data_IF_165125479268
#
_entry.id   IF_165125479268
#
_cell.length_a   1.000
_cell.length_b   1.000
_cell.length_c   1.000
_cell.angle_alpha   90.00
_cell.angle_beta   90.00
_cell.angle_gamma   90.00
#
_symmetry.space_group_name_H-M   'P 1'
#
loop_
_entity.id
_entity.type
_entity.pdbx_description
1 polymer ?
#
# COMPACT_ATOMS: atom_id res chain seq x y z
N UNK A 1 8.29 21.59 3.13
CA UNK A 1 9.76 21.54 3.31
C UNK A 1 9.71 19.62 2.64
N UNK A 2 8.79 18.75 2.98
CA UNK A 2 8.92 17.10 2.28
C UNK A 2 9.06 17.60 0.31
N UNK A 3 8.11 18.62 0.28
CA UNK A 3 7.97 18.59 -1.38
C UNK A 3 8.66 19.44 -1.70
N UNK A 4 9.47 19.82 -1.19
CA UNK A 4 10.85 20.99 -1.41
C UNK A 4 12.08 19.84 -1.76
N UNK A 5 11.81 19.19 -0.97
CA UNK A 5 13.06 17.99 -0.76
C UNK A 5 13.25 17.14 -1.87
N UNK A 6 11.74 16.42 -1.95
CA UNK A 6 11.11 15.68 -3.23
C UNK A 6 11.61 16.04 -5.11
N UNK A 7 11.44 17.16 -4.74
CA UNK A 7 11.54 17.98 -5.90
C UNK A 7 13.35 18.58 -6.79
N UNK A 8 13.87 18.69 -5.44
CA UNK A 8 15.42 18.48 -4.99
C UNK A 8 16.20 17.08 -5.73
N UNK A 9 15.18 15.76 -5.34
CA UNK A 9 16.07 14.95 -5.45
C UNK A 9 15.42 14.36 -6.95
N UNK A 10 14.31 15.37 -8.09
CA UNK A 10 14.01 14.99 -9.24
C UNK A 10 12.64 13.91 -8.90
N UNK A 11 12.33 13.90 -7.99
CA UNK A 11 11.04 13.08 -7.79
C UNK A 11 9.69 13.82 -8.25
N UNK A 12 8.79 13.22 -8.60
CA UNK A 12 7.49 13.66 -9.37
C UNK A 12 5.97 13.33 -8.37
N UNK A 13 6.35 12.19 -7.69
CA UNK A 13 5.34 11.68 -7.02
C UNK A 13 6.34 11.33 -5.08
N UNK A 14 5.03 12.06 -4.31
CA UNK A 14 5.03 11.48 -3.41
C UNK A 14 4.33 10.00 -2.54
N UNK A 15 5.03 9.46 -2.21
CA UNK A 15 3.79 8.34 -1.15
C UNK A 15 4.25 9.20 0.65
N UNK A 16 2.69 8.19 0.98
CA UNK A 16 2.79 8.28 2.35
C UNK A 16 1.76 7.29 3.17
N UNK A 17 2.06 6.26 3.95
CA UNK A 17 1.15 5.27 4.49
C UNK A 17 0.29 6.00 5.09
N UNK A 18 -1.07 5.13 4.71
CA UNK A 18 -2.33 5.63 5.47
C UNK A 18 -2.20 5.44 7.21
N UNK A 19 -2.98 6.29 7.99
CA UNK A 19 -2.76 6.85 9.29
C UNK A 19 -3.68 5.82 9.81
N UNK A 20 -2.98 5.45 11.18
CA UNK A 20 -4.13 4.73 12.17
C UNK A 20 -4.76 5.77 13.11
N UNK A 21 -6.10 5.69 13.67
CA UNK A 21 -6.67 7.29 14.69
C UNK A 21 -5.68 6.47 15.59
N UNK A 22 -5.22 8.06 15.87
CA UNK A 22 -4.51 8.35 17.14
C UNK A 22 -5.03 8.12 18.63
N UNK A 23 -6.43 8.01 18.36
CA UNK A 23 -7.18 7.50 19.54
C UNK A 23 -7.51 6.32 19.79
N UNK A 24 -7.25 4.95 18.95
CA UNK A 24 -6.88 4.06 19.45
C UNK A 24 -5.87 3.23 19.65
N UNK A 25 -5.56 3.32 20.69
CA UNK A 25 -4.38 2.30 20.88
C UNK A 25 -4.16 0.77 20.71
N UNK A 26 -3.42 0.53 19.94
CA UNK A 26 -2.77 -0.76 20.00
C UNK A 26 -1.67 -0.88 20.08
N UNK A 27 -1.76 -2.43 21.21
CA UNK A 27 -0.86 -3.29 21.89
C UNK A 27 1.18 -3.26 20.97
N UNK A 28 0.92 -2.39 20.49
CA UNK A 28 2.41 -2.35 18.80
C UNK A 28 2.31 -1.16 18.29
N UNK A 29 3.04 -0.47 18.24
CA UNK A 29 2.74 1.30 18.06
C UNK A 29 2.92 1.33 16.56
N UNK A 30 3.02 0.46 15.88
CA UNK A 30 2.90 0.04 14.27
C UNK A 30 2.11 -0.11 13.56
N UNK A 31 2.28 -2.11 14.03
CA UNK A 31 1.48 -3.06 13.43
C UNK A 31 0.57 -3.73 14.05
N UNK A 32 -0.60 -3.80 14.13
CA UNK A 32 -1.71 -4.26 15.12
C UNK A 32 -0.79 -6.40 15.42
N UNK A 33 -0.99 -6.21 16.63
CA UNK A 33 0.11 -7.23 17.08
C UNK A 33 -0.53 -9.01 16.67
N UNK A 34 -1.17 -9.19 15.51
CA UNK A 34 -1.58 -10.21 15.00
C UNK A 34 -0.68 -10.23 14.06
N UNK A 35 -0.17 -9.31 13.45
CA UNK A 35 0.59 -10.03 12.47
C UNK A 35 2.07 -10.07 13.08
N UNK A 36 2.41 -10.42 14.22
CA UNK A 36 3.81 -10.42 14.77
C UNK A 36 3.37 -11.35 16.27
N UNK A 37 2.60 -12.36 15.83
CA UNK A 37 1.71 -13.07 17.34
C UNK A 37 3.29 -14.05 17.56
N UNK A 38 4.23 -13.95 16.96
CA UNK A 38 5.06 -14.48 17.36
C UNK A 38 6.49 -14.32 18.12
N UNK A 39 6.46 -12.46 17.67
CA UNK A 39 7.63 -11.85 17.63
C UNK A 39 7.01 -11.21 19.39
N UNK A 40 5.80 -11.34 19.91
CA UNK A 40 5.08 -10.74 20.80
C UNK A 40 5.26 -11.91 22.18
N UNK A 41 5.89 -12.80 22.05
CA UNK A 41 6.22 -14.13 23.01
C UNK A 41 4.98 -14.06 24.20
N UNK A 42 4.33 -13.19 24.32
CA UNK A 42 3.65 -13.09 25.23
C UNK A 42 1.86 -13.67 24.77
N UNK A 43 1.69 -13.66 24.11
CA UNK A 43 0.25 -13.96 23.47
C UNK A 43 -0.04 -15.16 22.65
N UNK A 44 1.46 -16.53 22.70
CA UNK A 44 1.44 -17.52 22.29
C UNK A 44 -0.30 -18.44 22.80
N UNK A 45 -0.39 -17.91 24.11
CA UNK A 45 -1.58 -18.73 25.06
C UNK A 45 -3.04 -17.63 24.91
N UNK A 46 -2.89 -16.30 24.38
CA UNK A 46 -4.16 -15.85 23.87
C UNK A 46 -4.01 -14.92 22.71
N UNK A 47 -4.55 -15.18 21.49
CA UNK A 47 -4.25 -14.52 20.57
C UNK A 47 -5.55 -14.17 19.77
N UNK A 48 -6.15 -13.53 21.06
CA UNK A 48 -6.86 -12.48 20.98
C UNK A 48 -6.48 -10.91 20.22
N UNK A 49 -6.81 -10.60 19.25
CA UNK A 49 -6.59 -8.87 18.85
C UNK A 49 -7.10 -8.52 19.63
N UNK A 50 -6.65 -7.30 20.67
CA UNK A 50 -7.15 -6.65 21.75
C UNK A 50 -6.52 -5.17 21.04
N UNK A 51 -7.56 -4.05 20.99
CA UNK A 51 -7.44 -2.71 20.99
C UNK A 51 -8.29 -1.88 21.52
N UNK A 52 -7.37 -0.88 22.47
CA UNK A 52 -8.11 -0.31 23.08
C UNK A 52 -9.03 1.23 22.32
N UNK A 53 -10.44 0.90 22.09
CA UNK A 53 -11.23 1.97 21.60
C UNK A 53 -11.98 3.12 22.59
N UNK A 54 -11.50 4.39 22.62
CA UNK A 54 -12.60 5.14 23.51
C UNK A 54 -14.21 4.53 23.62
N UNK A 55 -14.86 4.89 24.30
CA UNK A 55 -16.48 5.02 24.35
C UNK A 55 -16.49 5.97 23.37
N UNK A 56 -16.21 6.95 23.56
CA UNK A 56 -16.59 8.40 22.57
C UNK A 56 -15.73 8.47 21.66
N UNK A 57 -15.34 7.62 20.98
CA UNK A 57 -14.51 7.52 19.85
C UNK A 57 -15.72 7.33 18.86
N UNK A 58 -15.39 9.04 17.96
CA UNK A 58 -16.19 9.50 16.64
C UNK A 58 -15.29 9.48 15.24
N UNK A 59 -15.91 7.85 15.13
CA UNK A 59 -14.99 7.31 13.74
C UNK A 59 -15.50 8.06 12.46
N UNK A 60 -16.89 8.52 12.69
CA UNK A 60 -17.26 9.29 11.16
C UNK A 60 -16.33 11.16 11.40
N UNK A 61 -15.86 11.45 12.34
CA UNK A 61 -15.64 12.63 12.42
C UNK A 61 -13.95 12.56 12.35
N UNK A 62 -13.32 10.98 12.92
CA UNK A 62 -12.20 10.97 12.84
C UNK A 62 -11.56 10.48 10.83
N UNK A 63 -12.44 10.25 10.47
CA UNK A 63 -12.30 9.90 8.68
C UNK A 63 -12.34 11.42 8.44
N UNK A 64 -13.09 11.99 8.94
CA UNK A 64 -13.61 13.55 7.59
C UNK A 64 -12.29 14.44 8.03
N UNK A 65 -11.82 14.54 9.73
CA UNK A 65 -10.91 15.32 9.92
C UNK A 65 -9.49 14.69 8.90
N UNK A 66 -9.42 13.20 8.50
CA UNK A 66 -8.24 12.55 8.07
C UNK A 66 -7.96 12.93 6.66
N UNK A 67 -9.85 12.93 5.94
CA UNK A 67 -9.38 13.50 4.49
C UNK A 67 -9.62 14.81 4.09
N UNK A 68 -9.72 15.63 5.13
CA UNK A 68 -9.59 17.30 5.27
C UNK A 68 -8.12 17.59 5.70
N UNK A 69 -7.37 16.33 5.97
CA UNK A 69 -5.94 17.10 6.04
C UNK A 69 -5.02 16.39 4.91
N UNK A 70 -5.39 15.42 4.53
CA UNK A 70 -5.08 14.74 2.91
C UNK A 70 -5.16 15.83 2.13
N UNK A 71 -6.26 16.29 1.91
CA UNK A 71 -6.90 17.25 0.93
C UNK A 71 -5.69 18.93 0.82
N UNK A 72 -5.64 19.20 2.19
CA UNK A 72 -4.23 19.95 2.28
C UNK A 72 -3.25 19.80 1.60
N UNK A 73 -2.44 18.21 1.87
CA UNK A 73 -1.33 18.17 1.14
C UNK A 73 -1.49 18.01 -0.52
N UNK A 74 -2.50 17.22 -0.44
CA UNK A 74 -2.88 17.18 -2.39
C UNK A 74 -2.98 18.22 -2.70
N UNK A 75 -3.64 19.17 -2.56
CA UNK A 75 -3.28 20.67 -3.00
C UNK A 75 -2.02 21.52 -3.14
N UNK A 76 -1.34 21.19 -1.85
CA UNK A 76 0.61 21.46 -1.79
C UNK A 76 1.32 21.02 -3.34
N UNK A 77 0.16 19.69 -3.15
CA UNK A 77 1.20 18.69 -4.78
C UNK A 77 0.75 19.07 -5.66
N UNK A 78 -0.63 19.95 -6.05
CA UNK A 78 -0.77 20.81 -7.24
C UNK A 78 -0.53 22.04 -7.48
N UNK A 79 -0.44 22.13 -6.70
CA UNK A 79 0.22 23.97 -6.51
C UNK A 79 2.26 23.96 -6.99
N UNK A 80 2.48 22.59 -6.72
CA UNK A 80 3.70 22.36 -6.87
C UNK A 80 4.15 21.40 -8.33
N UNK A 81 3.28 21.07 -9.04
CA UNK A 81 3.20 20.35 -10.08
C UNK A 81 3.23 18.80 -9.55
N UNK A 82 3.60 17.98 -8.12
CA UNK A 82 3.86 16.70 -7.73
C UNK A 82 2.82 15.92 -7.59
N UNK A 83 2.83 14.45 -8.00
CA UNK A 83 1.33 13.78 -7.40
C UNK A 83 1.72 13.17 -5.84
N UNK A 84 0.46 13.19 -5.35
CA UNK A 84 0.48 12.68 -4.14
C UNK A 84 -0.17 11.55 -4.39
N UNK A 85 0.59 10.12 -3.75
CA UNK A 85 -0.02 8.60 -3.79
C UNK A 85 0.03 8.01 -2.30
N UNK A 86 -0.90 7.90 -1.74
CA UNK A 86 -1.49 7.42 -0.92
C UNK A 86 -1.74 6.03 -0.43
N UNK A 87 -0.90 5.14 0.27
CA UNK A 87 -0.81 3.70 0.38
C UNK A 87 -1.91 3.47 1.21
N UNK A 88 -2.67 2.40 1.28
CA UNK A 88 -3.25 1.35 2.23
C UNK A 88 -2.40 0.60 3.52
N UNK A 89 -2.54 0.24 4.02
CA UNK A 89 -2.34 -0.88 4.76
C UNK A 89 -3.47 -1.40 5.31
N UNK A 90 -3.17 -2.35 6.34
CA UNK A 90 -4.48 -3.48 7.21
C UNK A 90 -4.31 -2.39 8.79
N UNK A 91 -5.64 -2.36 8.95
CA UNK A 91 -6.13 -1.68 10.20
C UNK A 91 -6.05 -0.20 10.25
N UNK A 92 -5.26 0.75 9.26
CA UNK A 92 -5.64 1.81 9.07
C UNK A 92 -6.48 2.61 8.56
N UNK A 93 -7.22 4.17 8.82
CA UNK A 93 -7.84 4.76 8.46
C UNK A 93 -8.83 4.46 6.68
N UNK A 94 -7.65 4.69 5.76
CA UNK A 94 -7.61 4.22 4.49
C UNK A 94 -7.08 3.01 3.92
N UNK A 95 -7.14 1.96 4.10
CA UNK A 95 -7.18 0.22 4.07
C UNK A 95 -7.40 -0.35 2.90
N UNK A 96 -8.45 -0.18 2.69
CA UNK A 96 -9.22 -1.08 1.51
C UNK A 96 -9.09 -0.28 0.50
N UNK A 97 -9.37 -0.92 -1.01
CA UNK A 97 -9.34 -0.39 -2.27
C UNK A 97 -10.55 0.68 -2.14
N UNK A 98 -11.79 0.32 -1.72
CA UNK A 98 -13.49 0.29 -1.51
C UNK A 98 -12.88 1.90 -0.35
N UNK A 99 -12.28 1.87 0.19
CA UNK A 99 -12.01 3.35 1.61
C UNK A 99 -11.00 4.26 0.02
N UNK A 100 -10.13 3.45 -0.37
CA UNK A 100 -9.38 4.39 -1.24
C UNK A 100 -10.50 5.43 -2.88
N UNK A 101 -11.19 4.57 -2.89
CA UNK A 101 -12.11 4.97 -4.03
C UNK A 101 -13.42 5.94 -2.91
N UNK A 102 -13.56 5.93 -1.71
CA UNK A 102 -14.14 7.39 -1.27
C UNK A 102 -13.32 8.26 -1.07
N UNK A 103 -11.93 7.81 -0.54
CA UNK A 103 -11.30 9.30 -0.35
C UNK A 103 -11.17 10.17 -1.66
N UNK A 104 -10.75 9.35 -2.96
CA UNK A 104 -11.01 9.96 -4.51
C UNK A 104 -12.68 10.85 -4.68
N UNK A 105 -13.53 10.26 -4.34
CA UNK A 105 -14.99 10.72 -4.25
C UNK A 105 -14.73 12.33 -3.33
N UNK A 106 -14.17 12.50 -2.02
CA UNK A 106 -14.06 13.04 -1.71
C UNK A 106 -13.14 14.18 -2.18
N UNK A 107 -12.01 13.86 -2.14
CA UNK A 107 -10.85 14.63 -2.46
C UNK A 107 -10.54 14.55 -3.96
N UNK A 108 -11.48 15.47 -4.94
CA UNK A 108 -11.84 15.05 -6.55
C UNK A 108 -10.23 15.82 -7.33
N UNK A 109 -8.92 15.36 -7.29
CA UNK A 109 -7.78 15.78 -7.77
C UNK A 109 -6.87 14.50 -8.61
N UNK A 110 -6.78 15.45 -9.85
CA UNK A 110 -5.62 14.18 -10.77
C UNK A 110 -4.13 13.93 -9.50
N UNK A 111 -3.81 15.11 -9.36
CA UNK A 111 -2.90 15.16 -8.42
C UNK A 111 -2.85 13.93 -7.36
N UNK A 112 -3.79 13.51 -7.14
CA UNK A 112 -4.76 12.19 -5.70
C UNK A 112 -4.58 10.54 -6.30
N UNK A 113 -3.45 9.73 -5.87
CA UNK A 113 -3.75 8.60 -6.74
C UNK A 113 -3.61 7.71 -5.39
N UNK A 114 -2.98 6.22 -5.67
CA UNK A 114 -2.77 5.56 -4.43
C UNK A 114 -1.27 4.60 -4.92
N UNK A 115 -0.12 4.36 -3.78
CA UNK A 115 0.43 3.41 -4.18
C UNK A 115 0.02 2.16 -3.98
N UNK A 116 -0.67 1.27 -5.02
CA UNK A 116 -0.72 0.20 -4.50
C UNK A 116 0.37 -1.12 -3.94
N UNK A 117 -0.37 -1.37 -3.03
CA UNK A 117 1.08 -2.57 -2.25
C UNK A 117 0.20 -4.03 -2.18
N UNK A 118 0.71 -4.63 -3.44
CA UNK A 118 0.48 -5.74 -3.33
C UNK A 118 0.16 -7.24 -1.96
N UNK A 119 1.15 -6.57 -0.86
CA UNK A 119 1.05 -7.84 0.17
C UNK A 119 -0.08 -6.93 0.73
N UNK A 120 -0.52 -5.90 1.56
CA UNK A 120 -1.39 -5.25 2.16
C UNK A 120 -2.61 -5.77 1.70
N UNK A 121 -3.07 -5.22 0.17
CA UNK A 121 -4.58 -5.58 -0.36
C UNK A 121 -4.67 -6.78 -0.17
N UNK A 122 -3.74 -7.66 -0.83
CA UNK A 122 -3.63 -9.26 -0.35
C UNK A 122 -4.18 -9.74 1.29
N UNK A 123 -3.90 -8.75 2.17
CA UNK A 123 -4.05 -9.50 3.78
C UNK A 123 -5.13 -8.61 4.11
N UNK A 124 -5.95 -7.78 3.23
CA UNK A 124 -7.47 -7.27 3.66
C UNK A 124 -8.46 -8.43 2.59
N UNK A 125 -7.89 -9.36 1.99
CA UNK A 125 -8.76 -9.99 1.64
C UNK A 125 -9.32 -9.96 0.19
N UNK A 126 -8.51 -8.62 -0.58
CA UNK A 126 -8.95 -8.77 -1.89
C UNK A 126 -8.94 -9.34 -3.23
N UNK A 127 -8.71 -9.27 -3.80
CA UNK A 127 -8.46 -9.94 -5.25
C UNK A 127 -7.95 -9.00 -5.88
N UNK A 128 -6.98 -9.07 -6.23
CA UNK A 128 -5.70 -7.65 -6.30
C UNK A 128 -6.05 -7.18 -8.08
N UNK A 129 -6.18 -8.28 -9.06
CA UNK A 129 -6.69 -7.74 -10.57
C UNK A 129 -7.93 -7.07 -10.42
N UNK A 130 -8.79 -7.26 -9.78
CA UNK A 130 -9.99 -6.57 -9.47
C UNK A 130 -10.31 -5.25 -8.75
N UNK A 131 -8.99 -5.19 -8.02
CA UNK A 131 -8.34 -3.50 -7.16
C UNK A 131 -7.98 -2.88 -8.17
N UNK A 132 -6.97 -3.33 -9.07
CA UNK A 132 -6.58 -2.93 -10.05
C UNK A 132 -7.35 -1.79 -11.13
N UNK A 133 -8.41 -2.96 -11.38
CA UNK A 133 -9.58 -2.47 -12.67
C UNK A 133 -10.30 -1.12 -11.65
N UNK A 134 -10.70 -1.51 -10.33
CA UNK A 134 -11.25 -0.41 -9.67
C UNK A 134 -10.72 1.13 -9.82
N UNK A 135 -9.48 1.04 -9.06
CA UNK A 135 -8.39 2.14 -8.93
C UNK A 135 -8.16 2.47 -10.33
N UNK A 136 -7.82 1.95 -11.53
CA UNK A 136 -7.36 2.63 -12.57
C UNK A 136 -6.06 3.35 -12.92
N UNK A 137 -6.37 4.48 -13.75
CA UNK A 137 -5.67 5.51 -13.74
C UNK A 137 -5.31 5.87 -12.39
N UNK A 138 -5.97 5.43 -11.02
CA UNK A 138 -5.24 6.54 -9.80
C UNK A 138 -4.26 5.72 -9.20
N UNK A 139 -3.70 4.29 -9.93
CA UNK A 139 -2.64 3.94 -9.62
C UNK A 139 -1.17 5.03 -9.98
N UNK A 140 -0.78 5.49 -9.47
CA UNK A 140 1.00 5.85 -9.27
C UNK A 140 2.04 5.48 -9.29
N UNK A 141 1.94 3.92 -8.80
CA UNK A 141 2.81 3.60 -7.91
C UNK A 141 2.54 2.38 -7.24
N UNK A 142 3.44 1.27 -7.66
CA UNK A 142 2.88 -0.56 -6.86
C UNK A 142 4.27 -0.73 -6.31
N UNK A 143 3.91 -0.67 -4.73
CA UNK A 143 4.80 -1.83 -4.23
C UNK A 143 4.75 -3.51 -4.43
N UNK A 144 5.73 -4.19 -4.71
CA UNK A 144 5.38 -5.65 -4.79
C UNK A 144 6.31 -6.03 -3.56
N UNK A 145 5.84 -7.01 -3.50
CA UNK A 145 6.17 -8.10 -2.88
C UNK A 145 4.99 -9.74 -2.68
N UNK A 146 5.16 -10.51 -2.26
CA UNK A 146 4.06 -11.44 -2.17
C UNK A 146 3.59 -11.37 -0.46
N UNK A 147 2.82 -11.96 -0.75
CA UNK A 147 2.44 -13.07 0.81
C UNK A 147 1.44 -14.19 0.71
N UNK A 148 1.21 -14.83 2.08
CA UNK A 148 0.61 -16.34 2.18
C UNK A 148 -1.02 -15.69 1.63
N UNK A 149 -1.46 -14.58 2.25
CA UNK A 149 -2.31 -14.00 2.26
C UNK A 149 -3.13 -14.71 3.97
N UNK A 150 -2.41 -14.92 4.67
CA UNK A 150 -2.52 -15.34 6.15
C UNK A 150 -1.78 -14.44 7.16
N UNK A 151 -0.63 -14.62 7.42
CA UNK A 151 -0.24 -14.26 8.15
C UNK A 151 1.22 -13.49 8.11
N UNK A 152 2.00 -14.03 6.57
CA UNK A 152 3.22 -13.74 6.27
C UNK A 152 2.91 -12.42 5.24
N UNK A 153 3.31 -11.21 5.48
CA UNK A 153 3.19 -10.41 4.62
C UNK A 153 4.12 -8.96 3.80
N UNK A 154 4.91 -10.29 3.67
CA UNK A 154 6.54 -10.09 3.15
C UNK A 154 7.13 -11.01 2.58
N UNK A 155 6.83 -11.81 1.42
CA UNK A 155 7.76 -13.02 0.68
C UNK A 155 8.48 -12.10 -0.67
N UNK A 156 9.24 -12.85 -0.51
CA UNK A 156 9.74 -12.93 -2.67
C UNK A 156 8.63 -12.89 -3.57
N UNK A 157 9.05 -11.74 -4.53
CA UNK A 157 7.74 -12.29 -5.77
C UNK A 157 8.06 -13.47 -6.17
N UNK A 158 6.62 -14.22 -6.09
CA UNK A 158 6.48 -15.45 -6.84
C UNK A 158 6.75 -16.51 -5.65
N UNK A 159 7.08 -16.42 -4.32
CA UNK A 159 6.96 -17.32 -3.07
C UNK A 159 5.84 -17.43 -2.38
N UNK A 160 4.76 -16.70 -3.03
CA UNK A 160 3.11 -16.86 -2.02
C UNK A 160 2.20 -16.94 -3.41
N UNK A 161 0.82 -16.88 -2.59
CA UNK A 161 -0.47 -16.93 -3.51
C UNK A 161 -0.98 -15.80 -4.47
N UNK A 162 -0.03 -14.66 -5.08
CA UNK A 162 -0.48 -13.71 -5.71
C UNK A 162 -0.26 -14.58 -7.18
N UNK A 163 -1.30 -14.04 -7.87
CA UNK A 163 -1.17 -14.20 -9.51
C UNK A 163 -0.71 -13.51 -10.31
N UNK A 164 0.92 -13.24 -10.60
CA UNK A 164 1.47 -12.51 -11.02
C UNK A 164 1.31 -12.12 -12.33
N UNK A 165 0.44 -13.18 -13.03
CA UNK A 165 0.52 -13.07 -14.56
C UNK A 165 -1.16 -12.06 -15.25
N UNK A 166 -1.83 -12.33 -14.11
CA UNK A 166 -3.32 -11.77 -14.08
C UNK A 166 -3.24 -10.59 -13.53
N UNK A 167 -2.21 -9.87 -12.04
CA UNK A 167 -1.75 -8.80 -11.80
C UNK A 167 -1.43 -7.94 -13.05
N UNK A 168 -0.29 -8.12 -13.78
CA UNK A 168 0.34 -7.58 -14.61
C UNK A 168 -0.32 -7.27 -15.78
N UNK A 169 -1.29 -8.19 -16.38
CA UNK A 169 -1.94 -7.86 -17.57
C UNK A 169 -3.30 -6.98 -16.72
N UNK A 170 -3.75 -6.78 -15.88
CA UNK A 170 -4.41 -5.99 -15.17
C UNK A 170 -4.15 -4.68 -15.15
N UNK A 171 -2.87 -4.51 -14.58
CA UNK A 171 -1.93 -3.18 -14.74
C UNK A 171 -1.94 -3.00 -15.98
N UNK A 172 -0.82 -3.51 -16.82
CA UNK A 172 -1.08 -2.87 -18.35
C UNK A 172 -2.70 -2.40 -19.01
N UNK A 173 -3.66 -3.50 -18.93
CA UNK A 173 -5.36 -3.21 -19.08
C UNK A 173 -5.51 -1.84 -18.91
N UNK A 174 -5.16 -1.25 -17.42
CA UNK A 174 -5.90 -0.37 -17.14
C UNK A 174 -4.61 1.33 -17.28
N UNK A 175 -3.77 0.58 -17.98
CA UNK A 175 -2.68 1.41 -18.73
C UNK A 175 -1.46 2.23 -17.86
N UNK A 176 -1.44 1.29 -16.82
CA UNK A 176 -0.53 1.96 -16.01
C UNK A 176 1.10 2.02 -16.41
N UNK A 177 1.91 2.46 -16.53
CA UNK A 177 3.41 2.80 -17.22
C UNK A 177 3.84 3.72 -15.73
N UNK A 178 3.75 3.16 -14.25
CA UNK A 178 4.75 3.48 -13.32
C UNK A 178 5.79 2.66 -13.09
N UNK A 179 6.22 2.69 -11.66
CA UNK A 179 7.58 1.69 -11.30
C UNK A 179 6.69 0.57 -11.00
N UNK A 180 7.10 -0.47 -10.73
CA UNK A 180 7.15 -1.33 -9.45
C UNK A 180 8.28 -1.30 -8.89
N UNK A 181 8.08 -1.38 -7.62
CA UNK A 181 8.76 -0.93 -6.93
C UNK A 181 9.14 -2.43 -5.50
N UNK A 182 10.26 -2.96 -5.48
CA UNK A 182 10.70 -4.02 -4.77
C UNK A 182 10.30 -3.84 -3.25
N UNK A 183 9.37 -4.31 -2.62
CA UNK A 183 9.66 -4.20 -1.04
C UNK A 183 9.53 -5.36 -0.54
N UNK A 184 10.85 -5.63 0.21
CA UNK A 184 11.15 -6.70 1.07
C UNK A 184 12.01 -6.25 2.54
N UNK A 185 11.76 -7.16 3.68
CA UNK A 185 11.57 -6.99 4.84
C UNK A 185 11.85 -8.12 5.29
N UNK A 186 13.07 -8.29 6.59
CA UNK A 186 12.87 -9.07 7.16
C UNK A 186 13.83 -10.83 6.84
N UNK A 187 14.96 -10.32 5.69
CA UNK A 187 15.24 -11.44 5.22
C UNK A 187 16.84 -11.45 5.84
N UNK A 188 17.54 -12.31 5.87
CA UNK A 188 18.62 -12.61 6.13
C UNK A 188 20.20 -12.28 4.94
N UNK A 189 18.99 -12.84 3.88
CA UNK A 189 19.85 -12.16 2.28
C UNK A 189 18.96 -11.54 1.66
N UNK A 190 19.14 -10.17 2.02
CA UNK A 190 17.86 -9.54 1.10
C UNK A 190 18.33 -9.10 -0.03
N UNK A 191 19.68 -9.10 -0.55
CA UNK A 191 20.16 -9.16 -1.58
C UNK A 191 19.72 -10.27 -2.90
N UNK A 192 19.80 -11.62 -2.20
CA UNK A 192 19.68 -12.57 -3.08
C UNK A 192 18.01 -12.39 -3.21
N UNK A 193 17.08 -12.51 -2.29
CA UNK A 193 15.46 -12.39 -2.20
C UNK A 193 14.92 -11.49 -3.26
N UNK A 194 15.52 -10.22 -3.55
CA UNK A 194 15.70 -9.84 -4.03
C UNK A 194 15.97 -9.41 -5.54
N UNK A 195 16.74 -9.82 -5.99
CA UNK A 195 17.77 -10.67 -7.32
C UNK A 195 16.62 -11.77 -7.84
N UNK A 196 16.40 -12.50 -6.96
CA UNK A 196 15.11 -13.50 -7.16
C UNK A 196 13.96 -12.93 -7.69
N UNK A 197 13.18 -12.15 -6.86
CA UNK A 197 12.10 -11.35 -7.33
C UNK A 197 12.21 -10.78 -8.23
N UNK A 198 12.89 -9.72 -8.77
CA UNK A 198 13.21 -8.91 -9.87
C UNK A 198 12.98 -9.88 -11.33
N UNK A 199 14.37 -10.94 -11.45
CA UNK A 199 14.01 -11.74 -12.12
C UNK A 199 12.67 -12.82 -12.56
N UNK A 200 12.22 -13.33 -11.43
CA UNK A 200 11.13 -13.41 -11.64
C UNK A 200 9.91 -12.57 -12.47
N UNK A 201 9.91 -11.39 -11.59
CA UNK A 201 8.77 -10.57 -12.12
C UNK A 201 9.28 -9.89 -13.56
N UNK A 202 10.61 -9.68 -13.91
CA UNK A 202 10.95 -9.44 -15.25
C UNK A 202 10.36 -10.40 -16.44
N UNK A 203 10.28 -11.78 -16.23
CA UNK A 203 10.22 -12.73 -16.98
C UNK A 203 8.72 -12.45 -17.40
N UNK A 204 7.67 -11.94 -15.95
CA UNK A 204 6.40 -12.34 -16.62
C UNK A 204 5.69 -10.88 -17.11
N UNK A 205 6.89 -9.99 -16.99
CA UNK A 205 6.52 -8.69 -17.70
C UNK A 205 7.00 -8.73 -18.92
N UNK A 206 7.79 -9.66 -19.45
CA UNK A 206 8.06 -9.83 -20.78
C UNK A 206 6.79 -10.43 -21.24
N UNK A 207 6.37 -11.91 -20.89
CA UNK A 207 5.80 -12.77 -21.35
C UNK A 207 4.26 -11.87 -21.32
N UNK A 208 4.05 -10.71 -20.61
CA UNK A 208 3.30 -10.51 -20.95
C UNK A 208 2.86 -9.02 -21.80
N UNK A 209 4.08 -8.74 -22.36
CA UNK A 209 4.27 -7.31 -23.05
C UNK A 209 4.65 -6.19 -22.53
N UNK A 210 4.59 -6.43 -21.41
CA UNK A 210 4.52 -5.34 -20.49
C UNK A 210 5.60 -4.63 -19.81
N UNK A 211 6.89 -4.86 -19.93
CA UNK A 211 8.04 -4.11 -19.84
C UNK A 211 8.70 -2.75 -20.80
N UNK A 212 8.34 -1.43 -20.28
CA UNK A 212 8.82 -0.51 -20.74
C UNK A 212 10.05 -0.20 -20.40
N UNK A 213 11.06 -0.22 -21.23
CA UNK A 213 12.34 -0.05 -21.33
C UNK A 213 12.29 1.59 -21.27
N UNK A 214 12.59 2.42 -20.22
CA UNK A 214 12.61 4.13 -20.13
C UNK A 214 13.76 4.22 -19.79
#
# INVERSE_FOLDING_TARGET
RGIEVAKKLGADTMNIVSNWPEEIKAPIDYLPYYFHPVANGKNINNPKLYMEIPDDFDATGNWNRYLDSLGKIVKMCEETNMRFALEGHANVIIGTTDAMLRAFDWIKSDAFGTNFDTAWQLMQREYLPWSVYKLGEKIFHVHIRDADGLAVYSLPVGQGIIDWNELVRSLKKVGFDGYLSLELAGFDNQYKYAKESIDYIRKILIEEDALTVK
#
